data_IF_591622097508
#
_entry.id   IF_591622097508
#
_cell.length_a   1.000
_cell.length_b   1.000
_cell.length_c   1.000
_cell.angle_alpha   90.00
_cell.angle_beta   90.00
_cell.angle_gamma   90.00
#
_symmetry.space_group_name_H-M   'P 1'
#
loop_
_entity.id
_entity.type
_entity.pdbx_description
1 polymer ?
#
# COMPACT_ATOMS: atom_id res chain seq x y z
N UNK A 1 21.28 12.47 -6.29
CA UNK A 1 20.75 11.71 -6.52
C UNK A 1 20.36 10.43 -5.16
N UNK A 2 19.24 10.76 -4.80
CA UNK A 2 18.30 9.91 -3.67
C UNK A 2 18.42 8.20 -4.36
N UNK A 3 18.74 7.47 -3.55
CA UNK A 3 18.42 5.56 -3.79
C UNK A 3 16.98 5.45 -3.57
N UNK A 4 15.99 5.65 -4.12
CA UNK A 4 14.51 4.66 -4.05
C UNK A 4 13.91 3.39 -4.22
N UNK A 5 13.20 3.12 -3.59
CA UNK A 5 12.64 1.84 -3.84
C UNK A 5 11.04 2.22 -4.62
N UNK A 6 10.78 1.27 -5.68
CA UNK A 6 9.33 1.46 -6.16
C UNK A 6 8.64 0.71 -5.47
N UNK A 7 7.71 1.00 -4.39
CA UNK A 7 6.14 -0.05 -3.47
C UNK A 7 4.93 0.40 -4.31
N UNK A 8 3.99 -1.15 -4.16
CA UNK A 8 2.73 -0.76 -4.67
C UNK A 8 2.08 -1.20 -3.32
N UNK A 9 1.08 -0.83 -2.71
CA UNK A 9 -0.38 -0.92 -1.82
C UNK A 9 -0.81 -2.06 -2.09
N UNK A 10 -1.01 -2.28 -3.76
CA UNK A 10 -2.02 -3.36 -4.03
C UNK A 10 -1.63 -4.05 -5.10
N UNK A 11 -2.00 -4.79 -5.61
CA UNK A 11 -1.45 -5.76 -6.91
C UNK A 11 -1.98 -4.93 -8.23
N UNK A 12 -2.71 -4.17 -7.99
CA UNK A 12 -3.16 -3.11 -9.68
C UNK A 12 -2.96 -1.64 -8.82
N UNK A 13 -1.79 -0.96 -8.37
CA UNK A 13 -1.38 0.39 -7.67
C UNK A 13 -0.63 1.18 -8.46
N UNK A 14 -0.65 2.46 -8.23
CA UNK A 14 0.54 3.09 -9.03
C UNK A 14 1.57 3.19 -8.22
N UNK A 15 3.05 3.31 -8.58
CA UNK A 15 4.05 2.77 -7.95
C UNK A 15 4.06 3.94 -7.62
N UNK A 16 4.63 3.84 -6.05
CA UNK A 16 5.01 4.65 -5.19
C UNK A 16 6.56 4.64 -4.64
N UNK A 17 7.24 6.16 -4.34
CA UNK A 17 8.63 6.17 -4.51
C UNK A 17 8.79 6.47 -2.69
N UNK A 18 9.70 5.50 -2.25
CA UNK A 18 10.17 5.74 -0.83
C UNK A 18 12.00 5.36 -0.78
N UNK A 19 12.49 5.82 0.23
CA UNK A 19 14.13 5.56 0.36
C UNK A 19 14.02 4.48 1.66
N UNK A 20 14.57 3.56 0.76
CA UNK A 20 15.03 2.28 1.20
C UNK A 20 15.96 2.05 3.01
N UNK A 21 16.60 3.24 3.11
CA UNK A 21 17.41 3.09 4.26
C UNK A 21 18.26 2.44 4.66
N UNK A 22 18.53 1.97 5.71
CA UNK A 22 19.57 0.94 5.76
C UNK A 22 18.92 -0.69 5.10
N UNK A 23 17.97 -0.61 4.45
CA UNK A 23 17.82 -2.42 4.32
C UNK A 23 17.79 -2.65 2.84
N UNK A 24 18.05 -3.80 3.03
CA UNK A 24 18.40 -4.44 1.22
C UNK A 24 17.21 -4.69 0.95
N UNK A 25 16.79 -4.73 0.17
CA UNK A 25 15.33 -4.67 -0.30
C UNK A 25 15.01 -5.22 -1.91
N UNK A 26 14.23 -6.14 -2.14
CA UNK A 26 14.61 -6.48 -3.49
C UNK A 26 12.69 -7.16 -3.95
N UNK A 27 12.62 -6.99 -5.50
CA UNK A 27 11.12 -6.77 -5.84
C UNK A 27 10.60 -8.33 -5.00
N UNK A 28 9.49 -8.44 -4.60
CA UNK A 28 8.39 -9.32 -4.12
C UNK A 28 8.81 -9.23 -2.87
N UNK A 29 9.87 -8.07 -2.18
CA UNK A 29 9.67 -7.77 0.01
C UNK A 29 8.64 -7.02 -0.02
N UNK A 30 8.09 -7.50 1.22
CA UNK A 30 7.05 -6.98 2.11
C UNK A 30 7.58 -5.94 3.07
N UNK A 31 6.92 -4.52 2.86
CA UNK A 31 7.35 -3.64 3.56
C UNK A 31 6.58 -2.58 4.63
N UNK A 32 6.51 -2.06 5.48
CA UNK A 32 6.07 -0.94 6.38
C UNK A 32 6.39 0.33 5.88
N UNK A 33 5.59 1.10 5.67
CA UNK A 33 5.90 2.06 5.44
C UNK A 33 4.66 3.20 5.99
N UNK A 34 5.62 4.48 5.81
CA UNK A 34 4.47 6.05 6.86
C UNK A 34 3.88 6.42 5.14
N UNK A 35 2.90 6.84 5.51
CA UNK A 35 2.16 7.55 4.57
C UNK A 35 1.64 8.62 5.36
N UNK A 36 0.67 9.60 4.98
CA UNK A 36 0.19 11.19 5.48
C UNK A 36 -1.22 10.67 6.41
N UNK A 37 -1.38 9.18 6.13
CA UNK A 37 -2.78 8.67 6.84
C UNK A 37 -2.45 7.53 7.98
N UNK A 38 -1.13 7.28 8.05
CA UNK A 38 -0.73 5.84 9.00
C UNK A 38 0.52 5.14 8.42
N UNK A 39 0.42 3.83 9.28
CA UNK A 39 1.50 2.99 8.44
C UNK A 39 1.12 2.30 7.34
N UNK A 40 1.40 1.69 6.08
CA UNK A 40 1.25 0.92 5.08
C UNK A 40 1.95 -0.34 5.06
N UNK A 41 1.35 -1.78 4.95
CA UNK A 41 1.70 -2.61 4.19
C UNK A 41 1.71 -2.36 2.70
N UNK A 42 3.19 -2.43 2.00
CA UNK A 42 3.20 -2.91 0.81
C UNK A 42 3.98 -3.16 0.35
N UNK A 43 4.06 -3.98 -1.01
CA UNK A 43 5.41 -4.66 -2.08
C UNK A 43 6.31 -3.70 -2.49
N UNK A 44 7.54 -4.60 -2.34
CA UNK A 44 7.87 -3.94 -3.66
C UNK A 44 8.55 -4.48 -4.63
N UNK A 45 8.30 -3.92 -5.78
CA UNK A 45 8.06 -4.07 -7.21
C UNK A 45 9.52 -3.55 -7.88
N UNK A 46 9.76 -2.19 -7.62
CA UNK A 46 11.00 -2.22 -7.96
C UNK A 46 12.12 -2.06 -6.79
N UNK A 47 13.50 -2.95 -7.54
CA UNK A 47 14.92 -2.80 -6.35
C UNK A 47 15.13 -1.22 -6.89
N UNK A 48 16.51 -0.69 -5.28
CA UNK A 48 16.76 -0.06 -5.10
C UNK A 48 17.75 1.08 -6.36
N UNK A 49 16.93 2.21 -6.99
CA UNK A 49 17.56 2.70 -7.75
C UNK A 49 18.12 4.62 -7.56
N UNK A 50 18.92 4.87 -8.48
CA UNK A 50 19.29 6.05 -7.87
C UNK A 50 18.38 6.76 -9.04
N UNK A 51 17.37 8.23 -9.26
CA UNK A 51 16.61 8.86 -9.44
C UNK A 51 17.31 9.92 -9.81
N UNK A 52 17.14 10.90 -10.48
CA UNK A 52 17.69 12.09 -11.04
C UNK A 52 17.15 12.82 -9.73
N UNK A 53 17.46 14.21 -8.88
CA UNK A 53 16.70 15.03 -8.28
C UNK A 53 15.89 15.59 -8.91
N UNK A 54 15.22 15.81 -10.13
CA UNK A 54 14.56 16.50 -11.13
C UNK A 54 13.09 15.26 -10.79
N UNK A 55 13.31 13.94 -10.88
CA UNK A 55 12.19 13.08 -10.88
C UNK A 55 12.05 12.77 -9.10
N UNK A 56 12.17 13.33 -8.75
CA UNK A 56 12.20 13.41 -6.66
C UNK A 56 10.86 14.57 -6.69
N UNK A 57 9.40 13.66 -6.57
CA UNK A 57 8.65 14.43 -6.16
C UNK A 57 8.41 14.46 -4.93
N UNK A 58 9.18 15.50 -4.44
CA UNK A 58 8.70 16.07 -2.84
C UNK A 58 9.34 15.15 -1.61
N UNK A 59 9.19 15.78 -0.99
CA UNK A 59 10.07 14.27 0.42
C UNK A 59 9.49 13.32 0.06
N UNK A 60 10.40 12.60 -0.01
CA UNK A 60 10.11 11.09 -0.05
C UNK A 60 9.87 10.20 1.35
N UNK A 61 9.05 9.60 1.60
CA UNK A 61 8.67 8.92 2.68
C UNK A 61 10.17 8.06 3.17
N UNK A 62 9.99 7.40 4.54
CA UNK A 62 10.91 6.38 4.31
C UNK A 62 10.31 4.88 4.80
N UNK A 63 10.56 3.94 4.16
CA UNK A 63 10.19 2.51 4.69
C UNK A 63 10.50 2.37 6.07
N UNK A 64 9.87 2.26 6.78
CA UNK A 64 9.85 2.06 8.14
C UNK A 64 10.85 0.82 8.57
N UNK A 65 10.60 -0.72 7.95
CA UNK A 65 10.85 -2.10 8.12
C UNK A 65 10.51 -2.49 7.16
N UNK A 66 10.89 -3.92 6.70
CA UNK A 66 10.32 -5.01 6.30
C UNK A 66 9.33 -5.31 7.45
N UNK A 67 8.19 -6.26 6.44
CA UNK A 67 7.22 -6.81 6.77
C UNK A 67 7.41 -8.21 7.65
N UNK A 68 6.44 -8.54 9.01
CA UNK A 68 6.74 -9.48 9.36
C UNK A 68 5.71 -10.41 9.39
N UNK A 69 5.67 -11.69 10.16
CA UNK A 69 4.84 -12.41 9.86
C UNK A 69 3.24 -12.08 10.41
N UNK A 70 3.16 -11.27 11.50
CA UNK A 70 2.14 -10.51 12.04
C UNK A 70 1.04 -9.24 11.36
N UNK A 71 2.41 -9.10 10.40
CA UNK A 71 1.55 -7.98 9.53
C UNK A 71 1.14 -8.73 8.54
N UNK A 72 1.69 -9.82 7.77
CA UNK A 72 1.35 -10.47 6.99
C UNK A 72 -0.60 -11.00 7.17
N UNK A 73 -0.18 -11.67 8.57
CA UNK A 73 -1.43 -11.93 8.79
C UNK A 73 -2.92 -11.12 8.86
N UNK A 74 -2.55 -9.89 9.40
CA UNK A 74 -2.95 -8.73 9.75
C UNK A 74 -3.58 -7.52 8.33
N UNK A 75 -2.54 -8.17 7.12
CA UNK A 75 -2.87 -7.60 5.79
C UNK A 75 -4.25 -8.97 5.08
N UNK A 76 -4.13 -10.08 5.60
CA UNK A 76 -5.15 -11.30 4.95
C UNK A 76 -6.39 -10.90 5.59
N UNK A 77 -6.48 -10.31 7.14
CA UNK A 77 -7.68 -10.54 7.98
C UNK A 77 -8.17 -9.14 7.50
N UNK A 78 -7.93 -8.26 7.00
CA UNK A 78 -8.15 -6.35 6.40
C UNK A 78 -8.72 -6.72 4.84
N UNK A 79 -8.12 -7.97 4.49
CA UNK A 79 -8.62 -8.07 2.91
C UNK A 79 -9.74 -8.75 3.18
N UNK A 80 -10.38 -9.54 4.91
CA UNK A 80 -11.52 -10.58 4.56
C UNK A 80 -12.22 -9.24 5.27
N UNK A 81 -11.80 -8.49 5.56
CA UNK A 81 -13.12 -7.80 6.11
C UNK A 81 -13.39 -6.68 5.14
N UNK A 82 -12.56 -6.13 4.19
CA UNK A 82 -13.30 -5.20 3.20
C UNK A 82 -14.28 -6.43 2.40
N UNK A 83 -13.38 -7.35 1.84
CA UNK A 83 -14.43 -8.38 1.02
C UNK A 83 -15.44 -8.46 1.87
N UNK A 84 -15.95 -8.54 2.91
CA UNK A 84 -17.34 -8.86 3.64
C UNK A 84 -18.34 -7.46 4.04
N UNK A 85 -17.39 -6.37 3.95
CA UNK A 85 -17.58 -4.93 3.76
C UNK A 85 -18.60 -4.51 2.56
N UNK A 86 -17.68 -5.13 1.43
CA UNK A 86 -18.10 -4.85 0.28
C UNK A 86 -19.76 -5.33 0.08
N UNK A 87 -19.55 -6.92 0.31
CA UNK A 87 -21.07 -7.46 0.22
C UNK A 87 -22.28 -6.43 0.91
N UNK A 88 -21.45 -5.74 2.38
CA UNK A 88 -22.66 -5.07 3.15
C UNK A 88 -23.15 -4.03 2.20
N UNK A 89 -22.14 -2.82 1.91
CA UNK A 89 -22.37 -2.27 1.12
C UNK A 89 -23.28 -2.34 -0.28
N UNK A 90 -22.64 -3.51 -0.75
CA UNK A 90 -23.70 -3.71 -2.33
C UNK A 90 -25.44 -3.70 -1.63
N UNK A 91 -25.61 -4.39 -0.59
CA UNK A 91 -27.00 -5.08 -0.46
C UNK A 91 -27.76 -3.48 0.11
N UNK A 92 -27.01 -2.54 1.05
CA UNK A 92 -27.60 -1.27 1.27
C UNK A 92 -27.73 -0.41 0.13
N UNK A 93 -26.84 -0.48 -1.20
CA UNK A 93 -26.86 0.11 -2.15
C UNK A 93 -28.30 -0.34 -2.75
N UNK A 94 -28.30 -1.44 -3.84
CA UNK A 94 -29.45 -2.24 -4.00
C UNK A 94 -31.06 -1.66 -2.76
N UNK A 95 -30.86 -1.87 -1.61
CA UNK A 95 -31.98 -1.76 -0.45
C UNK A 95 -32.75 -0.46 -0.55
N UNK A 96 -31.47 0.47 -1.05
CA UNK A 96 -31.90 1.88 -0.80
C UNK A 96 -32.11 2.53 -2.06
N UNK A 97 -32.00 2.03 -3.55
CA UNK A 97 -31.70 1.77 -4.96
C UNK A 97 -31.36 3.18 -5.14
N UNK A 98 -29.87 3.47 -4.93
CA UNK A 98 -29.23 4.16 -5.03
C UNK A 98 -28.21 3.81 -6.62
N UNK A 99 -28.29 4.95 -7.35
CA UNK A 99 -27.56 4.68 -8.66
C UNK A 99 -26.41 5.29 -8.35
N UNK A 100 -25.53 3.90 -8.22
CA UNK A 100 -24.45 3.82 -7.55
C UNK A 100 -23.75 2.88 -7.69
N UNK A 101 -22.22 3.06 -8.49
CA UNK A 101 -21.21 1.22 -8.35
C UNK A 101 -20.68 1.72 -7.46
N UNK A 102 -20.30 0.94 -6.34
CA UNK A 102 -19.61 0.49 -5.47
C UNK A 102 -18.20 0.07 -6.14
N UNK A 103 -16.77 0.90 -5.78
CA UNK A 103 -15.61 0.86 -6.89
C UNK A 103 -14.89 0.03 -5.79
N UNK A 104 -14.80 -0.19 -4.63
CA UNK A 104 -14.12 -0.87 -3.79
C UNK A 104 -14.00 -0.21 -2.50
N UNK A 105 -13.47 -1.14 -1.39
CA UNK A 105 -13.43 -1.26 -0.17
C UNK A 105 -12.14 -1.18 0.31
N UNK A 106 -12.11 -0.60 1.04
CA UNK A 106 -10.66 -0.49 1.47
C UNK A 106 -10.68 -0.52 3.12
N UNK A 107 -9.64 -1.14 4.14
CA UNK A 107 -9.23 -0.76 5.20
C UNK A 107 -7.82 -0.85 5.14
N UNK A 108 -7.50 0.88 6.24
CA UNK A 108 -6.25 1.04 6.34
C UNK A 108 -5.87 0.18 7.74
N UNK A 109 -4.40 0.13 6.84
CA UNK A 109 -3.68 -0.61 7.72
C UNK A 109 -2.87 -0.57 8.87
N UNK A 110 -3.23 0.76 10.04
CA UNK A 110 -3.12 1.03 11.24
C UNK A 110 -4.45 0.47 11.65
#
# INVERSE_FOLDING_TARGET
MPKVIGVVFRETGKIHYFEPGDYTLLPGDNVIVETSQGTEFAEVVMPPENISDSEVISSLKKVVRKATEEDHQKREELKALEKDASKVCQEKISKHGLDMKLVEVECLFD
#
